data_IF_862224630860
#
_entry.id   IF_862224630860
#
_cell.length_a   1.000
_cell.length_b   1.000
_cell.length_c   1.000
_cell.angle_alpha   90.00
_cell.angle_beta   90.00
_cell.angle_gamma   90.00
#
_symmetry.space_group_name_H-M   'P 1'
#
loop_
_entity.id
_entity.type
_entity.pdbx_description
1 polymer ?
#
# COMPACT_ATOMS: atom_id res chain seq x y z
N UNK A 1 -10.94 -13.46 21.92
CA UNK A 1 -12.17 -13.63 21.60
C UNK A 1 -11.76 -15.69 21.74
N UNK A 2 -12.45 -16.38 21.65
CA UNK A 2 -12.70 -17.60 21.65
C UNK A 2 -13.14 -18.79 20.27
N UNK A 3 -11.35 -19.47 19.99
CA UNK A 3 -12.17 -20.24 18.25
C UNK A 3 -11.53 -21.44 18.55
N UNK A 4 -11.81 -22.05 17.56
CA UNK A 4 -11.37 -23.32 16.79
C UNK A 4 -10.52 -23.17 15.96
N UNK A 5 -8.98 -23.57 16.23
CA UNK A 5 -7.32 -23.48 15.48
C UNK A 5 -7.37 -25.06 14.86
N UNK A 6 -7.67 -24.88 14.07
CA UNK A 6 -6.43 -26.36 13.24
C UNK A 6 -5.45 -26.14 13.31
N UNK A 7 -4.20 -26.95 14.35
CA UNK A 7 -3.07 -26.89 13.88
C UNK A 7 -2.44 -27.48 12.49
N UNK A 8 -1.53 -26.81 11.98
CA UNK A 8 -1.40 -27.04 10.16
C UNK A 8 0.61 -27.24 10.54
N UNK A 9 1.07 -26.56 11.70
CA UNK A 9 2.55 -26.99 11.98
C UNK A 9 2.47 -26.96 13.74
N UNK A 10 3.22 -28.09 13.68
CA UNK A 10 3.68 -28.37 15.68
C UNK A 10 5.03 -28.43 15.48
N UNK A 11 5.37 -27.35 16.39
CA UNK A 11 7.02 -26.75 16.96
C UNK A 11 7.12 -27.29 18.12
N UNK A 12 8.47 -27.51 18.61
CA UNK A 12 8.93 -28.18 20.09
C UNK A 12 8.01 -26.63 20.90
N UNK A 13 7.97 -25.34 20.42
CA UNK A 13 7.34 -24.15 21.79
C UNK A 13 6.76 -23.74 21.53
N UNK A 14 6.17 -23.62 19.97
CA UNK A 14 4.70 -23.01 19.37
C UNK A 14 4.39 -24.33 18.15
N UNK A 15 3.20 -23.81 17.92
CA UNK A 15 2.51 -24.43 16.84
C UNK A 15 1.58 -23.29 16.14
N UNK A 16 1.65 -23.45 14.38
CA UNK A 16 0.97 -22.38 13.82
C UNK A 16 -0.80 -23.27 13.61
N UNK A 17 -1.31 -22.57 13.31
CA UNK A 17 -2.54 -22.48 13.22
C UNK A 17 -3.52 -21.50 12.31
N UNK A 18 -4.74 -22.40 11.47
CA UNK A 18 -5.48 -22.00 11.19
C UNK A 18 -6.44 -21.59 11.58
N UNK A 19 -7.46 -20.87 11.58
CA UNK A 19 -8.92 -20.21 12.48
C UNK A 19 -9.71 -20.80 11.54
N UNK A 20 -10.49 -22.15 11.90
CA UNK A 20 -11.31 -22.54 11.34
C UNK A 20 -12.78 -21.81 11.94
N UNK A 21 -13.08 -21.96 12.80
CA UNK A 21 -14.18 -20.98 13.51
C UNK A 21 -14.21 -20.09 14.76
N UNK A 22 -14.81 -19.44 15.14
CA UNK A 22 -14.98 -18.63 16.01
C UNK A 22 -15.94 -18.70 16.88
N UNK A 23 -16.02 -19.18 18.19
CA UNK A 23 -17.07 -19.69 18.90
C UNK A 23 -17.79 -18.52 19.67
N UNK A 24 -16.70 -17.49 20.43
CA UNK A 24 -17.13 -16.19 20.84
C UNK A 24 -16.22 -15.33 20.59
N UNK A 25 -16.96 -14.26 19.40
CA UNK A 25 -16.54 -12.83 19.65
C UNK A 25 -15.91 -12.41 20.94
N UNK A 26 -14.79 -11.46 20.97
CA UNK A 26 -14.14 -10.47 21.92
C UNK A 26 -15.52 -9.19 21.53
N UNK A 27 -15.62 -8.44 22.81
CA UNK A 27 -16.55 -7.40 22.99
C UNK A 27 -15.87 -6.56 21.84
N UNK A 28 -14.32 -6.05 21.87
CA UNK A 28 -13.86 -5.46 21.22
C UNK A 28 -13.67 -5.75 19.56
N UNK A 29 -14.42 -6.63 19.31
CA UNK A 29 -14.87 -6.79 17.83
C UNK A 29 -15.22 -6.28 16.96
N UNK A 30 -15.08 -5.47 15.81
CA UNK A 30 -16.08 -4.74 15.22
C UNK A 30 -16.27 -5.51 13.62
N UNK A 31 -17.09 -5.32 12.85
CA UNK A 31 -17.04 -5.62 11.49
C UNK A 31 -16.29 -5.04 10.58
N UNK A 32 -15.53 -6.19 9.53
CA UNK A 32 -14.61 -5.47 9.03
C UNK A 32 -14.99 -4.75 7.67
N UNK A 33 -14.86 -3.78 7.42
CA UNK A 33 -15.46 -2.59 6.02
C UNK A 33 -14.82 -3.06 5.22
N UNK A 34 -13.56 -3.35 4.87
CA UNK A 34 -12.37 -3.94 3.64
C UNK A 34 -13.42 -5.21 3.35
N UNK A 35 -13.88 -5.63 1.72
CA UNK A 35 -14.33 -6.46 1.51
C UNK A 35 -13.23 -7.38 1.17
N UNK A 36 -11.89 -7.26 1.17
CA UNK A 36 -10.35 -7.90 1.00
C UNK A 36 -9.64 -8.51 2.20
N UNK A 37 -9.81 -7.80 3.16
CA UNK A 37 -9.26 -7.45 4.34
C UNK A 37 -8.63 -9.18 4.70
N UNK A 38 -9.50 -10.37 4.34
CA UNK A 38 -9.08 -11.72 4.60
C UNK A 38 -7.95 -11.90 3.83
N UNK A 39 -8.00 -12.03 2.46
CA UNK A 39 -7.04 -12.31 1.53
C UNK A 39 -5.92 -11.56 1.39
N UNK A 40 -6.20 -10.03 1.24
CA UNK A 40 -5.12 -9.01 1.51
C UNK A 40 -4.31 -9.37 2.38
N UNK A 41 -2.88 -9.23 2.38
CA UNK A 41 -1.99 -9.21 3.65
C UNK A 41 -1.41 -7.81 4.50
N UNK A 42 -2.19 -6.68 3.74
CA UNK A 42 -1.71 -5.32 4.13
C UNK A 42 -2.40 -5.14 5.97
N UNK A 43 -2.98 -5.71 6.12
CA UNK A 43 -4.17 -5.16 7.36
C UNK A 43 -3.87 -6.57 8.51
N UNK A 44 -3.26 -6.27 9.59
CA UNK A 44 -3.78 -7.24 10.73
C UNK A 44 -5.05 -7.36 11.56
N UNK A 45 -5.35 -5.76 12.00
CA UNK A 45 -5.87 -5.59 13.18
C UNK A 45 -6.84 -4.83 12.49
N UNK A 46 -7.57 -5.22 11.32
CA UNK A 46 -9.06 -4.14 11.26
C UNK A 46 -10.49 -4.72 11.87
N UNK A 47 -10.44 -6.13 12.02
CA UNK A 47 -10.98 -6.63 12.85
C UNK A 47 -11.75 -6.01 14.69
N UNK A 48 -10.46 -5.39 14.91
CA UNK A 48 -10.44 -4.72 16.08
C UNK A 48 -10.71 -3.11 15.90
N UNK A 49 -11.38 -2.96 17.21
CA UNK A 49 -11.81 -1.72 17.70
C UNK A 49 -10.53 -0.93 17.71
N UNK A 50 -10.48 0.36 17.72
CA UNK A 50 -9.01 1.22 18.08
C UNK A 50 -8.42 1.79 19.14
N UNK A 51 -9.25 1.56 20.49
CA UNK A 51 -8.95 2.06 21.49
C UNK A 51 -8.60 0.70 22.09
N UNK A 52 -8.93 -1.00 21.65
CA UNK A 52 -8.70 -2.09 21.83
C UNK A 52 -6.96 -2.33 21.32
N UNK A 53 -6.88 -2.12 19.93
CA UNK A 53 -5.81 -2.25 19.32
C UNK A 53 -5.26 -1.12 19.68
N UNK A 54 -4.97 0.01 20.27
CA UNK A 54 -4.11 0.74 21.18
C UNK A 54 -3.71 0.08 22.60
N UNK A 55 -4.65 -0.28 23.06
CA UNK A 55 -3.94 -1.26 24.35
C UNK A 55 -3.37 -2.08 23.64
N UNK A 56 -3.61 -3.17 23.03
CA UNK A 56 -3.01 -4.29 22.81
C UNK A 56 -1.29 -3.83 21.91
N UNK A 57 -1.08 -2.77 21.26
CA UNK A 57 -0.24 -1.80 21.00
C UNK A 57 0.82 -1.71 22.16
N UNK A 58 0.30 -1.26 23.10
CA UNK A 58 0.88 -0.61 24.36
C UNK A 58 1.35 -1.75 25.25
N UNK A 59 0.52 -2.60 25.43
CA UNK A 59 0.78 -4.21 26.00
C UNK A 59 1.78 -4.42 25.72
N UNK A 60 1.97 -4.88 24.50
CA UNK A 60 3.25 -5.47 23.68
C UNK A 60 4.62 -5.06 23.83
N UNK A 61 4.17 -3.45 23.94
CA UNK A 61 5.43 -2.84 24.17
C UNK A 61 6.04 -3.09 25.51
N UNK A 62 5.07 -2.98 26.56
CA UNK A 62 5.47 -3.06 28.48
C UNK A 62 6.12 -4.48 28.59
N UNK A 63 5.69 -5.78 27.89
CA UNK A 63 5.72 -7.12 27.94
C UNK A 63 7.10 -6.75 26.89
N UNK A 64 7.12 -6.21 26.13
CA UNK A 64 8.70 -6.34 24.90
C UNK A 64 9.73 -6.03 26.32
N UNK A 65 9.50 -4.78 26.78
CA UNK A 65 10.38 -4.43 27.93
C UNK A 65 10.53 -5.37 29.36
N UNK A 66 9.83 -5.81 29.99
CA UNK A 66 9.60 -6.45 30.96
C UNK A 66 10.43 -7.94 30.98
N UNK A 67 9.81 -8.52 29.43
CA UNK A 67 9.71 -10.33 29.24
C UNK A 67 11.10 -10.29 28.45
N UNK A 68 11.38 -10.00 27.73
CA UNK A 68 12.55 -9.67 26.80
C UNK A 68 13.67 -8.50 26.97
N UNK A 69 13.45 -7.42 27.77
CA UNK A 69 14.72 -6.72 27.83
C UNK A 69 14.87 -6.84 29.47
N UNK A 70 13.67 -7.31 30.49
CA UNK A 70 14.18 -7.71 31.65
C UNK A 70 13.98 -6.26 32.75
N UNK A 71 13.50 -4.94 31.93
CA UNK A 71 13.14 -4.21 32.77
C UNK A 71 12.53 -3.82 33.36
N UNK A 72 12.01 -3.44 34.41
CA UNK A 72 10.55 -2.92 34.73
C UNK A 72 10.53 -1.12 34.40
N UNK A 73 10.39 -0.64 33.28
CA UNK A 73 10.40 0.83 33.33
C UNK A 73 8.44 1.12 32.82
N UNK A 74 8.45 2.08 33.44
CA UNK A 74 6.94 3.06 32.82
C UNK A 74 7.16 2.91 31.67
N UNK A 75 6.15 2.49 31.04
CA UNK A 75 5.52 2.84 29.44
C UNK A 75 4.33 4.20 29.72
N UNK A 76 4.80 4.90 29.03
CA UNK A 76 3.59 6.15 28.44
C UNK A 76 2.59 5.63 28.08
N UNK A 77 1.25 6.39 28.09
CA UNK A 77 0.58 5.85 26.84
C UNK A 77 0.58 6.34 25.70
N UNK A 78 0.14 5.14 24.62
CA UNK A 78 0.20 5.39 23.64
C UNK A 78 -0.51 6.60 23.21
N UNK A 79 0.16 7.07 22.30
CA UNK A 79 -0.19 8.59 21.40
C UNK A 79 -0.90 7.88 20.45
N UNK A 80 -2.47 8.01 20.31
CA UNK A 80 -3.60 7.95 19.12
C UNK A 80 -3.26 8.70 18.02
N UNK A 81 -3.66 8.11 16.84
CA UNK A 81 -3.49 8.57 15.22
C UNK A 81 -4.83 9.45 15.55
N UNK A 82 -5.18 10.63 15.18
CA UNK A 82 -6.09 11.55 14.68
C UNK A 82 -6.65 10.69 13.58
N UNK A 83 -6.18 10.11 12.67
CA UNK A 83 -6.76 9.32 11.29
C UNK A 83 -6.54 8.28 11.41
N UNK A 84 -7.62 7.13 11.93
CA UNK A 84 -7.67 6.06 11.76
C UNK A 84 -7.55 5.34 10.18
N UNK A 85 -8.03 5.81 9.31
CA UNK A 85 -8.29 5.44 7.77
C UNK A 85 -7.53 6.76 6.98
N UNK A 86 -7.10 6.49 5.98
CA UNK A 86 -6.92 7.18 4.96
C UNK A 86 -5.39 7.98 5.05
N UNK A 87 -4.85 7.92 6.36
CA UNK A 87 -3.88 8.33 6.51
C UNK A 87 -2.08 8.23 6.07
N UNK A 88 -1.97 7.08 4.42
CA UNK A 88 -1.47 6.96 4.29
C UNK A 88 -0.88 8.04 2.63
N UNK A 89 0.61 8.87 3.33
CA UNK A 89 0.27 9.78 1.82
C UNK A 89 1.10 9.29 1.04
N UNK A 90 1.51 7.90 0.88
CA UNK A 90 2.28 6.98 -0.29
C UNK A 90 1.71 5.36 -0.30
N UNK A 91 1.38 5.51 -1.77
CA UNK A 91 1.41 3.56 -2.02
C UNK A 91 1.93 2.89 -3.18
N UNK A 92 2.16 2.08 -3.42
CA UNK A 92 2.75 1.27 -4.65
C UNK A 92 2.06 -0.02 -4.47
N UNK A 93 1.06 0.28 -5.63
CA UNK A 93 0.23 -0.76 -6.17
C UNK A 93 1.11 -1.75 -7.12
N UNK A 94 1.44 -2.76 -6.99
CA UNK A 94 1.49 -3.58 -8.05
C UNK A 94 0.31 -3.69 -9.10
N UNK A 95 0.41 -4.01 -9.91
CA UNK A 95 -0.49 -3.85 -11.09
C UNK A 95 -0.69 -5.38 -11.85
N UNK A 96 -1.80 -5.73 -12.06
CA UNK A 96 -2.00 -6.87 -12.30
C UNK A 96 -3.42 -7.48 -13.54
N UNK A 97 -4.06 -8.65 -13.42
CA UNK A 97 -5.27 -8.81 -14.00
C UNK A 97 -6.31 -8.62 -13.26
N UNK A 98 -7.42 -8.79 -12.88
CA UNK A 98 -8.73 -9.39 -12.42
C UNK A 98 -9.39 -10.36 -12.93
N UNK A 99 -10.37 -11.18 -12.28
CA UNK A 99 -10.53 -12.90 -13.40
C UNK A 99 -11.42 -12.39 -14.56
N UNK A 100 -11.32 -11.35 -15.12
CA UNK A 100 -12.00 -10.68 -16.13
C UNK A 100 -11.31 -10.66 -17.26
N UNK A 101 -9.66 -10.75 -16.84
CA UNK A 101 -8.79 -10.17 -17.61
C UNK A 101 -8.40 -9.00 -17.61
N UNK A 102 -8.44 -8.13 -16.82
CA UNK A 102 -8.76 -6.22 -17.05
C UNK A 102 -7.34 -6.18 -15.89
N UNK A 103 -6.85 -4.74 -16.43
CA UNK A 103 -5.82 -4.35 -15.77
C UNK A 103 -6.42 -3.76 -14.33
N UNK A 104 -5.73 -3.94 -13.20
CA UNK A 104 -6.37 -3.69 -11.59
C UNK A 104 -5.08 -3.71 -10.92
N UNK A 105 -5.45 -2.46 -10.13
CA UNK A 105 -4.62 -2.20 -9.12
C UNK A 105 -4.83 -3.67 -7.64
N UNK A 106 -4.22 -3.60 -6.63
CA UNK A 106 -3.87 -4.28 -5.84
C UNK A 106 -3.44 -4.34 -4.67
N UNK A 107 -3.43 -5.46 -4.36
CA UNK A 107 -1.74 -5.83 -2.88
C UNK A 107 -2.28 -7.31 -2.78
N UNK A 108 -0.49 -7.80 -3.09
CA UNK A 108 -0.29 -9.18 -3.13
C UNK A 108 -0.66 -9.82 -1.66
N UNK A 109 -1.40 -11.05 -2.05
CA UNK A 109 -1.72 -12.36 -0.98
C UNK A 109 -0.59 -12.27 -0.09
N UNK A 110 -1.23 -12.61 1.34
CA UNK A 110 0.34 -12.73 2.30
C UNK A 110 1.45 -13.87 1.45
N UNK A 111 2.89 -13.79 2.06
CA UNK A 111 3.59 -14.83 1.56
C UNK A 111 3.42 -15.34 -0.03
N UNK A 112 2.90 -14.38 -1.05
CA UNK A 112 2.69 -14.74 -2.47
C UNK A 112 2.89 -13.71 -3.13
N UNK A 113 3.20 -13.83 -4.50
CA UNK A 113 2.76 -12.58 -5.27
C UNK A 113 1.01 -12.76 -6.52
N UNK A 114 0.46 -13.27 -5.23
CA UNK A 114 -1.08 -13.59 -6.20
C UNK A 114 -1.58 -11.87 -5.50
N UNK A 115 -2.01 -11.07 -6.68
CA UNK A 115 -2.49 -10.03 -6.43
C UNK A 115 -3.73 -10.03 -5.96
N UNK A 116 -4.18 -9.33 -5.38
CA UNK A 116 -6.06 -9.24 -4.49
C UNK A 116 -6.38 -7.85 -4.86
N UNK A 117 -7.06 -8.17 -5.94
CA UNK A 117 -7.26 -6.38 -6.70
C UNK A 117 -8.31 -5.79 -5.52
N UNK A 118 -7.94 -4.66 -5.05
CA UNK A 118 -8.28 -3.84 -3.91
C UNK A 118 -8.59 -2.11 -5.00
N UNK A 119 -9.76 -1.84 -5.10
CA UNK A 119 -10.11 -0.28 -5.78
C UNK A 119 -10.44 0.75 -5.22
N UNK A 120 -10.67 -0.01 -3.61
CA UNK A 120 -10.47 1.09 -2.54
C UNK A 120 -9.73 0.35 -1.51
N UNK A 121 -8.46 1.03 -1.36
CA UNK A 121 -7.80 0.68 0.15
C UNK A 121 -7.94 1.66 0.88
N UNK A 122 -8.09 1.66 2.27
CA UNK A 122 -8.73 2.57 3.47
C UNK A 122 -7.89 2.99 3.89
N UNK A 123 -6.17 2.77 3.45
CA UNK A 123 -5.14 3.37 4.54
C UNK A 123 -4.69 4.48 3.46
N UNK A 124 -4.80 4.70 2.33
CA UNK A 124 -4.48 5.87 1.75
C UNK A 124 -5.67 6.52 1.37
N UNK A 125 -5.15 8.08 0.97
CA UNK A 125 -6.28 9.01 0.47
C UNK A 125 -7.16 8.58 -0.46
N UNK A 126 -8.34 9.01 -0.84
CA UNK A 126 -9.33 8.10 -1.84
C UNK A 126 -9.09 8.64 -3.19
N UNK A 127 -8.45 9.74 -3.16
CA UNK A 127 -7.82 10.34 -4.77
C UNK A 127 -6.59 9.22 -5.73
N UNK A 128 -6.03 8.47 -4.49
CA UNK A 128 -4.64 7.74 -4.92
C UNK A 128 -5.17 6.33 -5.05
N UNK A 129 -6.52 5.94 -5.22
CA UNK A 129 -7.25 4.97 -5.26
C UNK A 129 -7.84 5.50 -6.89
N UNK A 130 -8.42 6.49 -7.09
CA UNK A 130 -8.80 6.90 -8.09
C UNK A 130 -7.61 7.15 -9.07
N UNK A 131 -6.48 7.82 -9.11
CA UNK A 131 -5.49 7.69 -9.93
C UNK A 131 -5.44 6.00 -10.44
N UNK A 132 -5.10 5.00 -9.53
CA UNK A 132 -4.62 3.59 -9.77
C UNK A 132 -6.00 3.60 -10.52
N UNK A 133 -6.81 3.56 -10.32
CA UNK A 133 -7.90 2.83 -11.09
C UNK A 133 -8.24 3.65 -12.68
N UNK A 134 -7.81 5.08 -12.81
CA UNK A 134 -8.21 5.78 -13.73
C UNK A 134 -7.03 4.82 -14.93
N UNK A 135 -5.63 5.05 -13.91
CA UNK A 135 -4.45 4.61 -15.07
C UNK A 135 -4.77 2.86 -15.78
N UNK A 136 -5.60 2.16 -14.13
CA UNK A 136 -6.08 0.65 -14.84
C UNK A 136 -7.07 0.73 -16.18
N UNK A 137 -7.81 1.46 -15.98
CA UNK A 137 -9.01 1.81 -17.21
C UNK A 137 -8.26 2.58 -18.77
N UNK A 138 -7.05 3.13 -18.41
CA UNK A 138 -6.19 3.95 -19.42
C UNK A 138 -5.60 2.48 -20.12
N UNK A 139 -4.97 1.68 -19.46
CA UNK A 139 -3.97 0.50 -19.87
C UNK A 139 -5.26 -0.45 -20.58
N UNK A 140 -6.69 -0.96 -20.17
CA UNK A 140 -7.18 -1.54 -21.21
C UNK A 140 -7.35 -0.94 -22.54
N UNK A 141 -7.74 0.29 -22.25
CA UNK A 141 -8.47 1.39 -23.34
C UNK A 141 -7.12 1.15 -24.42
N UNK A 142 -6.19 1.41 -23.86
CA UNK A 142 -5.15 1.37 -25.24
C UNK A 142 -4.32 -0.07 -24.80
N UNK A 143 -4.28 -1.20 -24.53
CA UNK A 143 -3.94 -2.52 -24.87
C UNK A 143 -2.32 -2.70 -24.20
N UNK A 144 -2.69 -1.85 -22.91
CA UNK A 144 -1.01 -1.80 -22.19
C UNK A 144 -1.40 -3.05 -21.31
N UNK A 145 -0.42 -4.27 -21.23
CA UNK A 145 -0.45 -4.76 -20.37
C UNK A 145 0.14 -4.37 -19.10
N UNK A 146 -0.01 -5.29 -17.75
CA UNK A 146 0.20 -5.56 -16.79
C UNK A 146 1.74 -6.49 -17.16
N UNK A 147 2.69 -6.43 -16.26
CA UNK A 147 3.59 -7.35 -16.25
C UNK A 147 3.96 -8.25 -16.09
N UNK A 148 3.64 -9.74 -16.23
CA UNK A 148 3.57 -11.04 -15.41
C UNK A 148 4.94 -11.89 -15.05
N UNK A 149 5.35 -11.92 -13.81
CA UNK A 149 6.40 -12.23 -13.18
C UNK A 149 6.49 -13.83 -13.64
N UNK A 150 5.67 -14.86 -14.13
CA UNK A 150 5.54 -15.62 -14.19
C UNK A 150 6.24 -16.08 -15.97
N UNK A 151 5.94 -15.26 -16.87
CA UNK A 151 6.19 -15.36 -18.10
C UNK A 151 7.07 -14.15 -18.70
N UNK A 152 7.61 -13.40 -17.53
CA UNK A 152 8.72 -11.75 -18.38
C UNK A 152 7.75 -10.77 -19.21
N UNK A 153 6.65 -11.58 -19.36
CA UNK A 153 5.90 -10.39 -20.28
C UNK A 153 5.08 -9.32 -20.13
N UNK A 154 4.96 -8.07 -20.45
CA UNK A 154 4.12 -6.75 -19.62
C UNK A 154 4.73 -5.86 -19.96
N UNK A 155 4.50 -4.20 -19.19
CA UNK A 155 4.94 -3.20 -19.68
C UNK A 155 5.07 -2.85 -17.86
N UNK A 156 3.74 -2.50 -17.37
CA UNK A 156 3.54 -2.34 -16.06
C UNK A 156 4.02 -3.02 -14.97
N UNK A 157 4.53 -2.94 -14.13
CA UNK A 157 4.92 -3.71 -12.99
C UNK A 157 4.19 -2.86 -11.80
N UNK A 158 4.09 -1.77 -11.36
CA UNK A 158 3.41 -1.30 -10.26
C UNK A 158 3.25 0.27 -10.38
N UNK A 159 2.28 0.77 -9.92
CA UNK A 159 1.72 2.43 -9.77
C UNK A 159 2.17 2.71 -8.43
N UNK A 160 3.50 3.83 -8.44
CA UNK A 160 3.62 4.02 -6.89
C UNK A 160 2.67 5.58 -7.16
N UNK A 161 2.29 6.10 -6.16
CA UNK A 161 1.92 7.16 -6.03
C UNK A 161 2.36 8.23 -4.88
N UNK A 162 2.33 9.08 -4.76
CA UNK A 162 2.53 9.60 -3.44
C UNK A 162 2.02 11.23 -3.05
N UNK A 163 1.43 11.44 -2.15
CA UNK A 163 0.91 12.93 -1.94
C UNK A 163 1.67 13.64 -0.90
N UNK A 164 1.60 14.87 -1.05
CA UNK A 164 1.90 15.75 -0.17
C UNK A 164 0.93 15.96 0.97
N UNK A 165 1.66 15.81 2.53
CA UNK A 165 0.38 15.70 3.33
C UNK A 165 -0.24 17.38 3.87
N UNK A 166 0.56 18.46 3.64
CA UNK A 166 0.62 19.75 3.79
C UNK A 166 0.04 20.41 2.24
N UNK A 167 1.07 20.04 1.16
CA UNK A 167 0.95 20.66 -0.23
C UNK A 167 -0.61 20.35 -0.92
N UNK A 168 -0.42 18.79 -0.71
CA UNK A 168 -1.22 18.19 -1.62
C UNK A 168 -1.22 17.95 -3.04
N UNK A 169 0.01 18.13 -3.32
CA UNK A 169 0.62 17.44 -4.62
C UNK A 169 0.78 16.37 -4.42
N UNK A 170 0.57 15.65 -5.51
CA UNK A 170 0.70 14.18 -6.02
C UNK A 170 1.73 13.49 -7.01
N UNK A 171 2.73 13.09 -7.14
CA UNK A 171 3.70 12.37 -7.38
C UNK A 171 2.92 11.23 -8.30
N UNK A 172 2.62 11.46 -9.86
CA UNK A 172 2.32 9.46 -10.19
C UNK A 172 3.48 9.34 -10.82
N UNK A 173 3.93 7.70 -10.40
CA UNK A 173 5.25 7.42 -10.92
C UNK A 173 4.80 5.68 -11.74
N UNK A 174 5.04 5.61 -12.78
CA UNK A 174 4.42 4.31 -13.41
C UNK A 174 5.55 3.45 -13.50
N UNK A 175 6.00 2.29 -12.54
CA UNK A 175 6.93 1.26 -12.82
C UNK A 175 6.68 0.45 -13.84
N UNK A 176 7.55 0.30 -14.77
CA UNK A 176 7.74 -0.45 -16.30
C UNK A 176 8.92 -0.70 -16.21
N UNK A 177 8.96 -2.06 -17.23
CA UNK A 177 9.65 -2.71 -17.54
C UNK A 177 10.95 -2.29 -18.87
N UNK A 178 10.52 -1.25 -19.22
CA UNK A 178 11.33 -0.43 -20.18
C UNK A 178 10.87 1.19 -20.82
N UNK A 179 11.73 1.95 -20.86
CA UNK A 179 11.40 3.21 -20.83
C UNK A 179 10.62 3.80 -22.18
N UNK A 180 10.21 3.02 -23.09
CA UNK A 180 9.05 3.54 -24.10
C UNK A 180 7.80 2.88 -23.82
N UNK A 181 7.03 4.69 -23.33
CA UNK A 181 5.63 3.85 -22.78
C UNK A 181 4.55 4.77 -23.76
N UNK A 182 3.87 3.37 -24.30
CA UNK A 182 3.08 4.20 -25.72
C UNK A 182 2.22 4.92 -24.94
N UNK A 183 1.27 5.72 -25.82
CA UNK A 183 0.27 7.11 -25.73
C UNK A 183 0.89 8.04 -24.36
N UNK A 184 2.02 8.25 -23.88
CA UNK A 184 2.68 8.60 -22.59
C UNK A 184 2.29 10.34 -22.78
N UNK A 185 1.97 11.14 -24.01
CA UNK A 185 0.91 12.39 -23.74
C UNK A 185 -0.14 12.67 -23.86
N UNK A 186 -1.08 11.23 -24.29
CA UNK A 186 -2.54 11.07 -23.70
C UNK A 186 -2.83 11.09 -22.46
N UNK A 187 -2.19 10.03 -21.81
CA UNK A 187 -1.93 9.97 -20.48
C UNK A 187 -1.73 10.75 -19.40
N UNK A 188 -0.46 11.98 -19.87
CA UNK A 188 -0.59 12.67 -18.96
C UNK A 188 -1.42 14.01 -19.01
N UNK A 189 -2.13 14.07 -20.35
CA UNK A 189 -3.31 14.97 -20.53
C UNK A 189 -4.66 14.39 -19.71
N UNK A 190 -4.52 13.29 -19.97
CA UNK A 190 -6.05 12.86 -19.13
C UNK A 190 -6.36 12.63 -17.61
N UNK A 191 -4.84 12.66 -17.14
CA UNK A 191 -4.95 12.46 -15.49
C UNK A 191 -4.75 13.47 -15.39
N UNK A 192 -4.17 15.35 -15.64
CA UNK A 192 -4.06 16.20 -15.81
C UNK A 192 -5.71 16.84 -15.65
N UNK A 193 -6.28 16.70 -16.44
CA UNK A 193 -7.50 17.25 -16.69
C UNK A 193 -8.50 16.41 -15.97
N UNK A 194 -8.44 15.21 -14.84
CA UNK A 194 -9.23 14.37 -14.04
C UNK A 194 -8.74 14.67 -13.00
N UNK A 195 -7.70 15.08 -12.62
CA UNK A 195 -7.02 15.20 -11.48
C UNK A 195 -5.86 16.39 -11.23
N UNK A 196 -6.58 17.83 -10.81
CA UNK A 196 -5.37 18.67 -10.91
C UNK A 196 -4.64 19.36 -9.75
N UNK A 197 -4.42 18.27 -8.75
CA UNK A 197 -3.24 18.01 -8.07
C UNK A 197 -2.25 17.10 -8.41
N UNK A 198 -2.21 16.20 -9.58
CA UNK A 198 -0.88 16.08 -9.90
C UNK A 198 0.00 17.19 -10.60
N UNK A 199 1.39 17.28 -9.75
CA UNK A 199 2.55 18.13 -9.78
C UNK A 199 3.04 17.28 -11.07
N UNK A 200 3.05 16.11 -11.04
CA UNK A 200 4.48 15.17 -11.60
C UNK A 200 4.29 14.15 -12.00
N UNK A 201 4.34 13.49 -13.25
CA UNK A 201 4.26 12.33 -13.84
C UNK A 201 5.72 11.69 -14.36
N UNK A 202 5.63 10.85 -13.63
CA UNK A 202 7.30 10.04 -13.87
C UNK A 202 7.09 8.58 -14.63
N UNK A 203 7.77 7.95 -15.52
CA UNK A 203 8.45 6.61 -15.65
C UNK A 203 9.41 6.11 -15.15
N UNK A 204 9.04 5.31 -14.30
CA UNK A 204 10.81 4.62 -13.41
C UNK A 204 10.99 3.21 -14.03
N UNK A 205 12.19 2.56 -14.97
CA UNK A 205 12.73 1.80 -15.53
C UNK A 205 13.15 0.79 -14.36
N UNK A 206 12.28 -0.64 -14.31
CA UNK A 206 12.49 -1.84 -14.01
C UNK A 206 13.02 -2.74 -14.29
N UNK A 207 13.58 -3.26 -14.97
CA UNK A 207 13.87 -4.25 -16.18
C UNK A 207 14.41 -6.09 -15.10
N UNK A 208 14.50 -5.15 -14.06
CA UNK A 208 15.28 -6.42 -13.34
C UNK A 208 14.43 -7.66 -12.64
N UNK A 209 14.18 -8.81 -13.03
CA UNK A 209 13.41 -10.06 -11.40
C UNK A 209 13.84 -9.69 -10.39
N UNK A 210 13.46 -8.55 -9.33
CA UNK A 210 14.00 -8.66 -8.59
C UNK A 210 12.37 -8.31 -7.48
N UNK A 211 12.62 -8.50 -5.96
CA UNK A 211 11.12 -7.46 -5.36
C UNK A 211 11.79 -5.99 -4.81
N UNK A 212 12.76 -5.47 -5.37
CA UNK A 212 12.80 -4.20 -5.37
C UNK A 212 11.69 -3.39 -6.41
N UNK A 213 11.04 -2.09 -6.29
CA UNK A 213 9.91 -2.09 -6.84
C UNK A 213 10.49 -0.72 -7.64
N UNK A 214 11.29 0.12 -7.25
CA UNK A 214 11.92 0.91 -8.19
C UNK A 214 13.02 0.65 -8.62
N UNK A 215 13.17 1.20 -9.54
CA UNK A 215 14.51 0.72 -10.63
C UNK A 215 15.29 2.10 -10.51
N UNK A 216 16.70 2.32 -10.83
CA UNK A 216 17.96 3.22 -10.96
C UNK A 216 17.74 4.76 -11.83
N UNK A 217 16.79 4.32 -13.09
CA UNK A 217 16.67 4.62 -13.99
C UNK A 217 15.08 5.35 -13.81
N UNK A 218 14.92 6.88 -13.80
CA UNK A 218 13.44 7.14 -13.94
C UNK A 218 13.44 8.83 -14.94
N UNK A 219 12.31 8.33 -15.98
CA UNK A 219 11.99 9.78 -16.94
C UNK A 219 10.69 10.78 -16.54
N UNK A 220 11.25 11.83 -16.75
CA UNK A 220 9.57 12.86 -16.12
C UNK A 220 9.29 12.78 -17.16
N UNK A 221 7.65 12.11 -17.67
CA UNK A 221 6.80 12.72 -18.51
C UNK A 221 6.01 13.70 -18.42
N UNK A 222 6.06 14.78 -17.33
CA UNK A 222 5.44 15.88 -17.31
C UNK A 222 5.95 16.18 -15.59
N UNK A 223 5.81 17.84 -15.22
CA UNK A 223 6.00 18.70 -14.15
C UNK A 223 7.75 18.07 -13.45
N UNK A 224 7.73 18.79 -12.57
CA UNK A 224 9.44 18.97 -12.21
C UNK A 224 10.22 17.87 -12.19
N UNK A 225 9.60 16.55 -11.58
CA UNK A 225 10.29 15.29 -11.27
C UNK A 225 10.23 14.99 -9.66
N UNK A 226 9.96 15.85 -9.44
CA UNK A 226 9.34 15.87 -7.73
C UNK A 226 7.81 16.72 -7.24
N UNK A 227 7.45 16.14 -6.03
CA UNK A 227 6.52 17.09 -5.35
C UNK A 227 7.09 18.07 -4.23
N UNK A 228 6.89 18.99 -3.75
CA UNK A 228 6.92 20.04 -2.61
C UNK A 228 6.19 19.54 -1.18
N UNK A 229 6.44 19.94 -0.48
CA UNK A 229 5.17 19.33 0.94
C UNK A 229 6.08 20.37 2.10
N UNK A 230 5.58 20.22 3.25
CA UNK A 230 6.04 20.93 4.49
C UNK A 230 6.59 19.95 5.86
N UNK A 231 7.48 19.63 6.25
CA UNK A 231 7.82 19.03 7.34
C UNK A 231 8.28 19.91 8.35
N UNK A 232 7.67 19.56 9.46
CA UNK A 232 7.89 20.81 10.94
C UNK A 232 7.98 21.83 10.26
N UNK A 233 7.25 22.52 9.52
CA UNK A 233 7.65 23.62 9.10
C UNK A 233 8.93 24.22 7.71
N UNK A 234 9.36 22.75 7.41
CA UNK A 234 10.48 23.43 6.79
C UNK A 234 10.20 22.75 5.54
N UNK A 235 10.07 23.42 4.47
CA UNK A 235 9.57 23.25 3.05
C UNK A 235 11.22 21.89 2.13
N UNK A 236 10.13 20.87 1.79
CA UNK A 236 11.00 19.78 1.33
C UNK A 236 11.02 19.65 -0.15
N UNK A 237 11.43 18.80 -0.85
CA UNK A 237 11.19 18.18 -2.23
C UNK A 237 11.38 16.43 -2.05
N UNK A 238 10.26 15.94 -2.37
CA UNK A 238 10.39 14.42 -3.01
C UNK A 238 9.91 14.07 -4.00
N UNK A 239 11.34 13.47 -4.27
CA UNK A 239 11.05 12.32 -5.62
C UNK A 239 10.96 11.42 -5.22
N UNK A 240 10.82 10.25 -6.08
CA UNK A 240 10.29 8.68 -6.41
C UNK A 240 11.41 7.78 -5.35
N UNK A 241 12.41 8.37 -5.26
CA UNK A 241 13.51 7.45 -3.99
C UNK A 241 13.74 8.31 -2.77
N UNK A 242 13.39 9.39 -2.40
CA UNK A 242 12.99 10.24 -1.29
C UNK A 242 12.56 8.84 -0.25
N UNK A 243 13.31 8.90 0.98
CA UNK A 243 12.80 9.08 2.41
C UNK A 243 11.50 9.82 2.56
N UNK A 244 10.56 9.50 3.10
CA UNK A 244 9.31 10.41 3.85
C UNK A 244 8.47 9.45 4.80
N UNK A 245 8.11 9.57 5.80
CA UNK A 245 7.26 8.94 6.47
C UNK A 245 6.08 8.65 5.78
N UNK A 246 5.23 7.74 6.07
CA UNK A 246 4.16 7.49 4.99
C UNK A 246 2.64 7.84 5.96
N UNK A 247 2.83 8.06 7.25
CA UNK A 247 2.25 8.98 7.92
C UNK A 247 2.90 9.78 8.87
N UNK A 248 2.26 11.32 8.38
CA UNK A 248 3.30 12.19 8.62
C UNK A 248 2.18 12.86 10.14
#
# INVERSE_FOLDING_TARGET
>A
DEADVRIVKDCKRYAFGILDHLRTPSPDRIPVDCAVAGPCGGCSLRHLDYTAELRAKQENVTDAFRRIGGLDVPVLDICPSPEVDRYRNKVQFPVGLDKNGNPCIGFYAGRTHRIVPCPDCKLQPGVLNDIGNALCRFFAENGIQPYNEETGRGLVRHIFLRRGAHSGQIMVCLVCTRPNFPHADALCTRLREQFADIATILLNVNSKNTNVILGTETHTLYGPGYIEDTLCGVPVQLGPLSFYQVNT
#
